data_IF_056553707836
#
_entry.id   IF_056553707836
#
_cell.length_a   1.000
_cell.length_b   1.000
_cell.length_c   1.000
_cell.angle_alpha   90.00
_cell.angle_beta   90.00
_cell.angle_gamma   90.00
#
_symmetry.space_group_name_H-M   'P 1'
#
loop_
_entity.id
_entity.type
_entity.pdbx_description
1 polymer ?
#
# COMPACT_ATOMS: atom_id res chain seq x y z
N UNK A 1 -6.20 -25.18 2.82
CA UNK A 1 -5.76 -24.16 1.64
C UNK A 1 -5.23 -22.77 2.15
N UNK A 2 -4.61 -23.14 2.97
CA UNK A 2 -3.47 -21.74 3.98
C UNK A 2 -2.14 -21.47 3.82
N UNK A 3 -1.52 -22.27 2.89
CA UNK A 3 -0.48 -21.94 2.28
C UNK A 3 0.02 -20.72 1.49
N UNK A 4 -1.34 -20.42 0.76
CA UNK A 4 -0.82 -19.97 -0.73
C UNK A 4 -1.16 -18.24 0.30
N UNK A 5 -1.38 -18.23 1.48
CA UNK A 5 -1.69 -16.38 1.61
C UNK A 5 0.40 -16.03 1.75
N UNK A 6 0.65 -16.97 2.52
CA UNK A 6 2.03 -16.69 2.82
C UNK A 6 3.06 -16.93 2.04
N UNK A 7 2.54 -17.68 0.62
CA UNK A 7 3.54 -18.07 -0.82
C UNK A 7 3.45 -16.94 -1.44
N UNK A 8 2.39 -15.89 -1.64
CA UNK A 8 1.77 -15.06 -2.53
C UNK A 8 2.75 -14.08 -1.77
N UNK A 9 2.97 -13.96 -0.86
CA UNK A 9 3.70 -12.45 0.12
C UNK A 9 5.43 -12.87 -0.12
N UNK A 10 5.68 -14.22 0.05
CA UNK A 10 7.08 -14.83 -0.46
C UNK A 10 7.28 -14.63 -1.66
N UNK A 11 6.68 -15.13 -2.83
CA UNK A 11 6.99 -14.72 -4.16
C UNK A 11 7.21 -13.15 -4.33
N UNK A 12 6.79 -12.28 -3.80
CA UNK A 12 6.81 -10.60 -3.89
C UNK A 12 8.15 -10.45 -4.07
N UNK A 13 8.98 -11.21 -3.36
CA UNK A 13 10.35 -10.96 -2.33
C UNK A 13 11.74 -11.61 -2.94
N UNK A 14 11.47 -12.71 -3.63
CA UNK A 14 12.35 -13.35 -4.45
C UNK A 14 12.46 -14.00 -5.57
N UNK A 15 12.91 -13.18 -6.73
CA UNK A 15 13.35 -13.24 -7.77
C UNK A 15 13.99 -11.74 -8.27
N UNK A 16 15.40 -12.06 -8.20
CA UNK A 16 16.18 -11.33 -8.97
C UNK A 16 17.77 -10.54 -7.93
N UNK A 17 18.31 -11.72 -7.15
CA UNK A 17 19.15 -11.53 -6.76
C UNK A 17 20.37 -12.90 -6.91
N UNK A 18 21.01 -12.91 -8.08
CA UNK A 18 22.22 -13.59 -8.50
C UNK A 18 23.46 -12.32 -8.15
N UNK A 19 24.35 -12.59 -7.44
CA UNK A 19 25.30 -12.10 -6.94
C UNK A 19 26.58 -11.73 -7.82
N UNK A 20 26.93 -10.69 -8.56
CA UNK A 20 28.34 -10.47 -9.48
C UNK A 20 29.23 -9.62 -8.77
N UNK A 21 29.60 -9.60 -7.66
CA UNK A 21 31.16 -8.64 -7.24
C UNK A 21 31.72 -7.95 -8.13
N UNK A 22 31.69 -6.86 -8.77
CA UNK A 22 32.64 -6.08 -8.70
C UNK A 22 32.89 -4.75 -8.58
N UNK A 23 34.06 -4.17 -7.94
CA UNK A 23 34.56 -3.14 -7.36
C UNK A 23 34.67 -2.06 -8.76
N UNK A 24 34.35 -0.54 -8.09
CA UNK A 24 35.04 0.47 -9.18
C UNK A 24 34.56 1.21 -10.06
N UNK A 25 34.62 2.73 -10.15
CA UNK A 25 34.93 3.47 -10.87
C UNK A 25 33.48 4.41 -11.15
N UNK A 26 33.06 5.30 -10.44
CA UNK A 26 32.81 6.81 -10.94
C UNK A 26 32.94 6.88 -12.52
N UNK A 27 32.11 7.17 -12.82
CA UNK A 27 31.72 8.28 -14.52
C UNK A 27 30.61 8.74 -14.72
N UNK A 28 30.93 10.06 -14.66
CA UNK A 28 29.35 10.70 -15.82
C UNK A 28 28.53 10.67 -16.62
N UNK A 29 27.78 9.92 -15.91
CA UNK A 29 26.52 10.10 -16.93
C UNK A 29 25.53 11.35 -16.47
N UNK A 30 25.24 11.87 -18.13
CA UNK A 30 24.82 13.23 -18.30
C UNK A 30 23.72 13.18 -17.12
N UNK A 31 22.99 14.14 -16.42
CA UNK A 31 21.86 14.16 -15.48
C UNK A 31 20.82 13.84 -16.91
N UNK A 32 20.80 14.31 -17.92
CA UNK A 32 19.89 14.05 -19.19
C UNK A 32 20.01 12.44 -19.47
N UNK A 33 20.45 11.58 -19.54
CA UNK A 33 20.83 10.30 -19.54
C UNK A 33 20.11 9.54 -18.12
N UNK A 34 20.13 10.40 -17.23
CA UNK A 34 19.47 9.79 -15.65
C UNK A 34 17.99 10.25 -16.08
N UNK A 35 17.86 11.21 -16.73
CA UNK A 35 16.32 11.44 -16.54
C UNK A 35 15.40 11.13 -17.52
N UNK A 36 16.13 10.04 -18.83
CA UNK A 36 15.99 9.81 -20.00
C UNK A 36 15.31 8.30 -19.31
N UNK A 37 16.06 7.87 -18.53
CA UNK A 37 15.82 6.34 -17.60
C UNK A 37 14.50 6.80 -16.97
N UNK A 38 14.34 8.07 -16.72
CA UNK A 38 12.73 8.22 -15.96
C UNK A 38 12.07 8.67 -16.78
N UNK A 39 11.84 8.98 -17.80
CA UNK A 39 11.11 9.00 -18.87
C UNK A 39 10.12 7.36 -19.02
N UNK A 40 10.92 6.29 -19.22
CA UNK A 40 10.06 5.10 -19.79
C UNK A 40 10.21 4.67 -17.82
N UNK A 41 10.44 4.98 -17.08
CA UNK A 41 9.97 4.21 -15.25
C UNK A 41 9.06 5.09 -15.01
N UNK A 42 8.35 6.39 -15.55
CA UNK A 42 7.60 6.79 -15.29
C UNK A 42 6.12 6.24 -16.00
N UNK A 43 6.40 6.27 -17.20
CA UNK A 43 5.15 5.76 -18.00
C UNK A 43 4.84 3.96 -17.14
N UNK A 44 5.83 3.53 -17.02
CA UNK A 44 5.22 2.39 -16.00
C UNK A 44 3.79 2.59 -14.80
N UNK A 45 4.76 3.73 -14.24
CA UNK A 45 4.13 4.38 -12.95
C UNK A 45 2.36 4.54 -13.55
N UNK A 46 1.61 3.84 -12.28
CA UNK A 46 -0.33 3.89 -12.37
C UNK A 46 -0.39 5.61 -12.75
N UNK A 47 0.28 6.24 -12.33
CA UNK A 47 -0.19 8.11 -11.99
C UNK A 47 0.46 8.34 -14.02
N UNK A 48 1.29 7.92 -14.58
CA UNK A 48 1.40 8.21 -15.87
C UNK A 48 1.38 7.35 -17.21
N UNK A 49 0.61 5.93 -16.56
CA UNK A 49 0.80 5.19 -17.85
C UNK A 49 -0.14 5.90 -18.93
N UNK A 50 -0.07 5.40 -20.06
CA UNK A 50 -0.22 6.07 -21.21
C UNK A 50 -0.33 7.66 -21.12
N UNK A 51 0.87 8.32 -21.04
CA UNK A 51 1.10 9.35 -21.17
C UNK A 51 2.05 8.95 -22.23
N UNK A 52 2.14 9.95 -23.62
CA UNK A 52 2.94 9.98 -24.69
C UNK A 52 4.31 10.60 -23.85
N UNK A 53 5.35 10.48 -24.52
CA UNK A 53 6.99 11.69 -24.85
C UNK A 53 6.77 12.85 -24.71
N UNK A 54 5.68 12.99 -25.86
CA UNK A 54 5.55 14.61 -25.72
C UNK A 54 4.73 14.89 -24.09
N UNK A 55 4.03 14.37 -23.57
CA UNK A 55 2.76 15.18 -22.52
C UNK A 55 4.12 14.64 -21.63
N UNK A 56 4.94 13.69 -21.22
CA UNK A 56 5.90 13.50 -20.47
C UNK A 56 7.07 14.93 -20.18
N UNK A 57 7.74 14.92 -21.42
CA UNK A 57 8.98 15.98 -21.24
C UNK A 57 8.56 16.78 -20.76
N UNK A 58 7.45 17.68 -20.84
CA UNK A 58 7.50 18.85 -19.71
C UNK A 58 7.43 18.89 -18.29
N UNK A 59 7.19 17.76 -17.53
CA UNK A 59 7.31 17.01 -16.45
C UNK A 59 8.52 17.17 -16.25
N UNK A 60 8.81 15.95 -17.12
CA UNK A 60 10.58 15.69 -16.58
C UNK A 60 11.56 17.19 -17.08
N UNK A 61 11.18 17.78 -17.83
CA UNK A 61 11.75 19.33 -18.04
C UNK A 61 11.77 19.73 -16.72
N UNK A 62 10.71 20.43 -15.86
CA UNK A 62 10.47 20.65 -14.59
C UNK A 62 11.41 20.09 -13.42
N UNK A 63 11.57 18.76 -13.75
CA UNK A 63 11.48 17.83 -12.32
C UNK A 63 13.30 17.95 -12.22
N UNK A 64 13.55 17.61 -11.10
CA UNK A 64 14.58 17.12 -10.42
C UNK A 64 14.84 15.83 -9.40
N UNK A 65 16.25 15.13 -10.06
CA UNK A 65 16.26 13.57 -8.75
C UNK A 65 16.65 14.42 -8.08
N UNK A 66 16.15 13.80 -6.64
CA UNK A 66 16.90 13.97 -5.08
C UNK A 66 17.11 12.10 -4.61
N UNK A 67 18.03 11.86 -4.83
CA UNK A 67 18.44 11.02 -3.37
C UNK A 67 18.69 11.59 -1.80
N UNK A 68 17.19 10.44 -1.34
CA UNK A 68 17.77 10.35 0.16
C UNK A 68 18.52 9.07 1.10
N UNK A 69 19.71 9.52 2.16
CA UNK A 69 19.97 8.37 2.68
C UNK A 69 19.09 7.92 3.42
N UNK A 70 19.52 6.63 4.62
CA UNK A 70 18.88 6.54 5.49
C UNK A 70 18.66 7.20 6.70
N UNK A 71 17.51 7.15 7.33
CA UNK A 71 16.82 8.33 8.05
C UNK A 71 16.62 10.01 7.85
N UNK A 72 17.23 9.87 6.55
CA UNK A 72 16.69 11.44 5.84
C UNK A 72 15.61 12.07 5.61
N UNK A 73 15.18 13.12 6.20
CA UNK A 73 13.73 13.81 5.68
C UNK A 73 13.77 14.55 4.64
N UNK A 74 12.57 13.99 4.03
CA UNK A 74 12.34 14.40 2.86
C UNK A 74 11.56 15.92 3.18
N UNK A 75 10.54 15.81 3.65
CA UNK A 75 10.23 17.33 3.87
C UNK A 75 8.83 17.03 5.90
N UNK A 76 8.90 18.05 6.62
CA UNK A 76 7.97 17.81 7.75
C UNK A 76 6.48 18.12 7.88
N UNK A 77 6.33 17.54 8.32
CA UNK A 77 4.21 18.07 8.90
C UNK A 77 4.20 19.46 8.91
N UNK A 78 3.30 20.10 8.10
CA UNK A 78 2.95 21.60 8.64
C UNK A 78 3.95 22.39 7.43
N UNK A 79 4.89 22.35 7.02
CA UNK A 79 5.67 22.84 6.21
C UNK A 79 5.28 23.06 4.93
N UNK A 80 5.41 24.34 4.64
CA UNK A 80 5.01 24.90 3.03
C UNK A 80 5.39 23.75 2.22
N UNK A 81 4.45 23.48 1.35
CA UNK A 81 4.55 22.24 0.15
C UNK A 81 5.08 23.46 -0.48
N UNK A 82 6.16 23.02 -1.10
CA UNK A 82 6.37 23.18 -2.33
C UNK A 82 7.22 22.38 -3.39
N UNK A 83 7.05 21.18 -3.33
CA UNK A 83 6.95 20.01 -4.47
C UNK A 83 6.08 18.74 -4.19
N UNK A 84 6.26 17.92 -5.64
CA UNK A 84 5.27 16.70 -5.43
C UNK A 84 6.19 16.14 -5.73
N UNK A 85 6.01 14.34 -5.06
CA UNK A 85 7.35 13.42 -5.49
C UNK A 85 7.07 11.96 -6.01
N UNK A 86 7.67 11.82 -6.99
CA UNK A 86 7.03 10.38 -7.62
C UNK A 86 8.43 9.62 -6.82
N UNK A 87 8.23 8.44 -6.41
CA UNK A 87 8.79 7.58 -5.83
C UNK A 87 9.19 6.34 -6.88
N UNK A 88 10.89 6.43 -6.74
CA UNK A 88 11.36 5.96 -8.11
C UNK A 88 12.24 4.44 -7.65
N UNK A 89 13.35 4.65 -6.48
CA UNK A 89 13.24 3.28 -6.37
C UNK A 89 13.52 3.72 -4.55
N UNK A 90 13.13 2.60 -3.35
CA UNK A 90 13.30 2.39 -2.37
C UNK A 90 11.82 2.85 -1.38
N UNK A 91 12.03 3.17 -0.17
CA UNK A 91 10.51 3.14 0.73
C UNK A 91 10.46 4.23 1.49
N UNK A 92 9.34 5.32 1.88
CA UNK A 92 9.26 6.29 1.64
C UNK A 92 8.56 5.92 3.66
N UNK A 93 8.94 6.86 4.70
CA UNK A 93 7.47 6.42 5.48
C UNK A 93 6.92 7.61 5.85
N UNK A 94 5.76 7.88 6.05
CA UNK A 94 4.91 8.89 6.05
C UNK A 94 4.60 8.89 7.60
N UNK A 95 4.93 9.69 8.85
CA UNK A 95 4.34 9.80 9.75
C UNK A 95 3.47 11.49 10.20
N UNK A 96 3.12 10.95 11.41
CA UNK A 96 2.11 12.48 12.23
C UNK A 96 2.63 12.69 13.48
N UNK A 97 2.44 13.63 14.15
CA UNK A 97 2.47 13.85 15.41
C UNK A 97 1.49 13.47 16.19
N UNK A 98 1.13 12.34 16.89
CA UNK A 98 -0.05 12.49 17.96
C UNK A 98 0.00 14.23 18.59
N UNK A 99 -1.42 14.38 19.22
CA UNK A 99 -1.47 14.97 20.17
C UNK A 99 -0.74 14.74 21.57
N UNK A 100 -0.03 13.76 21.60
CA UNK A 100 1.00 13.47 22.52
C UNK A 100 2.18 13.11 22.12
N UNK A 101 2.54 14.36 21.47
CA UNK A 101 3.90 14.39 20.50
C UNK A 101 4.75 13.41 20.24
N UNK A 102 3.73 12.22 19.90
CA UNK A 102 4.97 10.84 19.62
C UNK A 102 4.26 10.68 17.72
N UNK A 103 5.43 10.31 17.41
CA UNK A 103 5.71 9.57 16.19
C UNK A 103 4.49 8.69 15.62
N UNK A 104 3.51 8.87 15.09
CA UNK A 104 2.66 7.54 14.36
C UNK A 104 2.96 7.43 13.00
N UNK A 105 3.41 6.58 12.87
CA UNK A 105 3.61 5.65 10.98
C UNK A 105 1.85 6.17 10.44
N UNK A 106 1.96 7.00 9.66
CA UNK A 106 0.19 6.44 8.50
C UNK A 106 0.05 5.72 7.49
N UNK A 107 2.08 5.84 6.71
CA UNK A 107 1.84 5.42 5.30
C UNK A 107 3.27 4.23 5.19
N UNK A 108 3.39 4.14 4.29
CA UNK A 108 4.24 3.37 4.06
C UNK A 108 4.68 3.32 2.42
N UNK A 109 5.22 4.13 1.90
CA UNK A 109 5.38 4.62 0.11
C UNK A 109 6.39 3.76 -0.32
N UNK A 110 5.86 2.93 -1.46
CA UNK A 110 6.48 2.37 -2.21
C UNK A 110 6.99 2.99 -4.30
N UNK A 111 7.47 2.10 -4.14
CA UNK A 111 8.28 2.40 -5.76
C UNK A 111 6.87 2.30 -6.85
N UNK A 112 6.59 3.42 -7.48
CA UNK A 112 5.79 4.28 -8.49
C UNK A 112 4.79 5.07 -7.46
N UNK A 113 4.93 4.86 -6.20
CA UNK A 113 4.24 6.23 -5.80
C UNK A 113 4.03 7.44 -5.82
N UNK A 114 3.09 8.51 -6.08
CA UNK A 114 3.20 10.22 -6.37
C UNK A 114 2.83 10.50 -4.87
N UNK A 115 3.45 11.70 -4.16
CA UNK A 115 3.09 11.93 -3.13
C UNK A 115 3.45 13.60 -2.57
N UNK A 116 3.15 13.99 -1.63
CA UNK A 116 1.44 13.85 -1.26
C UNK A 116 0.66 13.92 -2.24
N UNK A 117 -0.10 13.17 -2.18
CA UNK A 117 -1.73 13.11 -2.94
C UNK A 117 -2.54 13.97 -3.03
N UNK A 118 -2.33 14.93 -1.87
CA UNK A 118 -3.11 15.98 -1.01
C UNK A 118 -2.89 16.81 -1.11
N UNK A 119 -3.96 18.37 -1.90
CA UNK A 119 -4.03 19.70 -1.74
C UNK A 119 -3.25 19.97 -2.82
N UNK A 120 -3.36 19.35 -4.01
CA UNK A 120 -3.22 20.12 -5.40
C UNK A 120 -4.24 21.29 -5.40
N UNK A 121 -3.98 22.36 -5.70
CA UNK A 121 -4.53 23.62 -6.08
C UNK A 121 -5.01 24.30 -4.74
N UNK A 122 -4.44 23.87 -3.36
CA UNK A 122 -5.18 24.61 -2.42
C UNK A 122 -3.25 25.10 -1.44
N UNK A 123 -3.41 26.29 -0.72
CA UNK A 123 -1.57 26.19 -0.40
C UNK A 123 -1.65 25.56 1.10
N UNK A 124 -2.11 24.36 1.12
CA UNK A 124 -2.16 23.15 2.63
C UNK A 124 -0.65 23.10 2.52
N UNK A 125 -0.42 22.75 3.77
CA UNK A 125 1.11 22.51 3.87
C UNK A 125 1.11 20.76 3.89
N UNK A 126 2.52 20.63 4.13
CA UNK A 126 2.54 19.28 4.14
C UNK A 126 1.73 18.14 4.86
N UNK A 127 1.19 17.41 5.15
CA UNK A 127 0.06 16.46 5.46
C UNK A 127 0.43 15.71 6.30
N UNK A 128 2.01 15.73 6.44
CA UNK A 128 2.69 14.19 7.35
C UNK A 128 4.15 14.49 6.90
N UNK A 129 5.24 14.11 7.82
CA UNK A 129 6.46 14.08 7.81
C UNK A 129 7.11 12.86 7.11
N UNK A 130 7.54 13.28 5.87
CA UNK A 130 7.86 12.09 4.62
C UNK A 130 9.45 11.92 5.27
N UNK A 131 9.85 10.80 5.65
CA UNK A 131 11.32 9.62 6.04
C UNK A 131 12.08 9.02 5.19
N UNK A 132 12.97 8.80 4.56
CA UNK A 132 13.43 7.66 4.12
C UNK A 132 13.68 6.05 5.04
N UNK A 133 13.22 5.31 4.26
CA UNK A 133 13.25 3.88 5.53
C UNK A 133 15.14 3.33 5.04
N UNK A 134 15.64 3.36 3.98
CA UNK A 134 17.14 3.24 3.15
C UNK A 134 16.93 4.27 2.15
N UNK A 135 18.43 4.12 1.20
CA UNK A 135 18.50 4.64 0.12
C UNK A 135 17.24 4.84 -0.74
N UNK A 136 17.06 6.16 -1.14
CA UNK A 136 15.69 6.16 -1.78
C UNK A 136 16.17 7.49 -3.17
N UNK A 137 15.32 7.17 -3.85
CA UNK A 137 15.47 7.94 -5.26
C UNK A 137 14.27 8.72 -5.26
N UNK A 138 13.96 9.67 -5.67
CA UNK A 138 12.96 10.60 -5.97
C UNK A 138 12.92 11.72 -7.03
N UNK A 139 11.83 11.55 -7.74
CA UNK A 139 11.52 12.68 -8.92
C UNK A 139 10.98 13.92 -8.01
N UNK A 140 11.66 14.58 -7.53
CA UNK A 140 10.83 16.17 -7.44
C UNK A 140 10.39 17.31 -8.10
N UNK A 141 8.92 17.55 -7.79
CA UNK A 141 8.41 18.23 -8.95
C UNK A 141 7.86 19.28 -8.44
N UNK A 142 8.00 20.77 -8.98
CA UNK A 142 7.81 21.78 -8.25
C UNK A 142 6.33 22.48 -8.64
N UNK A 143 5.68 22.19 -7.08
CA UNK A 143 4.20 22.50 -7.30
C UNK A 143 3.67 23.35 -8.13
N UNK A 144 4.07 24.57 -8.17
CA UNK A 144 3.64 25.60 -8.89
C UNK A 144 3.59 25.67 -10.32
N UNK A 145 5.05 24.96 -10.67
CA UNK A 145 4.73 24.39 -12.21
C UNK A 145 4.22 23.20 -12.91
N UNK A 146 3.92 22.76 -11.68
CA UNK A 146 3.19 21.17 -12.13
C UNK A 146 1.53 21.62 -12.32
N UNK A 147 0.90 22.28 -11.30
CA UNK A 147 -0.47 22.87 -11.70
C UNK A 147 -0.53 23.59 -12.32
N UNK A 148 0.49 24.99 -12.84
CA UNK A 148 0.79 25.22 -14.35
C UNK A 148 0.63 24.22 -15.83
N UNK A 149 0.94 23.23 -15.81
CA UNK A 149 1.35 22.33 -16.76
C UNK A 149 -0.10 21.80 -16.61
N UNK A 150 -0.78 20.96 -15.92
CA UNK A 150 -2.20 20.93 -15.77
C UNK A 150 -2.83 21.77 -16.62
N UNK A 151 -3.14 22.86 -15.81
CA UNK A 151 -3.93 24.57 -16.64
C UNK A 151 -3.61 24.23 -18.10
N UNK A 152 -2.29 24.47 -18.38
CA UNK A 152 -2.17 24.01 -19.83
C UNK A 152 -2.34 23.57 -20.79
N UNK A 153 -2.44 21.83 -20.08
CA UNK A 153 -2.74 20.67 -20.51
C UNK A 153 -3.96 20.03 -19.63
N UNK A 154 -5.17 20.59 -20.12
CA UNK A 154 -6.54 19.62 -19.64
C UNK A 154 -6.42 18.36 -20.27
N UNK A 155 -5.81 17.93 -20.99
CA UNK A 155 -5.89 16.30 -21.49
C UNK A 155 -4.86 15.76 -20.40
N UNK A 156 -4.15 16.21 -19.77
CA UNK A 156 -3.36 15.70 -18.88
C UNK A 156 -3.95 15.62 -17.51
N UNK A 157 -4.94 16.44 -17.22
CA UNK A 157 -5.68 16.45 -16.30
C UNK A 157 -6.75 15.30 -16.42
N UNK A 158 -7.49 14.90 -17.21
CA UNK A 158 -8.52 13.84 -17.72
C UNK A 158 -7.40 12.53 -17.33
N UNK A 159 -6.68 12.55 -17.91
CA UNK A 159 -5.81 11.02 -18.00
C UNK A 159 -5.47 11.12 -16.34
N UNK A 160 -5.41 12.28 -15.15
CA UNK A 160 -4.68 11.41 -14.01
C UNK A 160 -6.18 11.86 -13.24
N UNK A 161 -7.36 12.24 -13.99
CA UNK A 161 -8.70 12.04 -13.05
C UNK A 161 -9.09 10.33 -13.97
N UNK A 162 -8.96 9.48 -14.50
CA UNK A 162 -8.85 8.31 -14.88
C UNK A 162 -8.41 7.38 -14.05
N UNK A 163 -6.74 7.60 -14.52
CA UNK A 163 -5.88 6.68 -13.48
C UNK A 163 -6.42 6.90 -11.72
N UNK A 164 -7.01 7.92 -11.56
CA UNK A 164 -7.34 8.02 -9.95
C UNK A 164 -8.93 7.35 -9.49
N UNK A 165 -9.29 7.44 -10.67
CA UNK A 165 -11.11 6.56 -10.57
C UNK A 165 -10.71 5.15 -10.88
N UNK A 166 -9.78 4.61 -11.71
CA UNK A 166 -9.32 3.13 -11.57
C UNK A 166 -8.67 2.46 -10.12
N UNK A 167 -7.68 3.34 -9.41
CA UNK A 167 -7.27 3.00 -8.35
C UNK A 167 -8.39 3.97 -7.30
N UNK A 168 -9.52 4.44 -7.13
CA UNK A 168 -10.43 4.01 -6.12
C UNK A 168 -11.40 2.76 -6.62
N UNK A 169 -11.68 2.57 -7.47
CA UNK A 169 -12.61 1.46 -7.98
C UNK A 169 -11.93 -0.08 -7.46
N UNK A 170 -10.44 0.09 -8.02
CA UNK A 170 -9.47 -1.19 -7.18
C UNK A 170 -9.30 -0.95 -5.44
N UNK A 171 -9.26 -0.01 -5.32
CA UNK A 171 -9.47 0.29 -3.54
C UNK A 171 -10.97 0.20 -2.92
N UNK A 172 -11.79 0.36 -3.78
CA UNK A 172 -13.37 -0.22 -3.37
C UNK A 172 -13.81 -1.83 -3.56
N UNK A 173 -13.24 -2.55 -4.60
CA UNK A 173 -12.75 -3.84 -4.63
C UNK A 173 -12.26 -4.41 -3.79
N UNK A 174 -11.09 -3.86 -3.52
CA UNK A 174 -10.50 -4.71 -1.94
C UNK A 174 -10.90 -4.47 -0.65
N UNK A 175 -11.66 -3.33 -1.01
CA UNK A 175 -12.51 -3.47 0.31
C UNK A 175 -13.42 -3.86 0.63
N UNK A 176 -13.83 -3.89 -0.56
CA UNK A 176 -15.54 -5.09 -0.90
C UNK A 176 -14.38 -6.44 -0.60
N UNK A 177 -13.66 -6.97 -0.77
CA UNK A 177 -12.66 -8.03 -0.58
C UNK A 177 -13.10 -8.55 0.99
N UNK A 178 -12.03 -7.46 1.11
CA UNK A 178 -12.09 -7.43 2.43
C UNK A 178 -13.26 -7.47 3.80
N UNK A 179 -14.51 -7.02 3.37
CA UNK A 179 -15.76 -6.74 3.89
C UNK A 179 -16.83 -8.04 3.17
N UNK A 180 -16.94 -8.54 2.35
CA UNK A 180 -16.96 -9.55 1.13
C UNK A 180 -17.07 -11.38 1.04
N UNK A 181 -15.50 -11.35 2.14
CA UNK A 181 -16.17 -12.81 2.90
C UNK A 181 -17.47 -12.46 4.04
N UNK A 182 -18.61 -13.34 3.08
CA UNK A 182 -19.63 -13.38 4.44
C UNK A 182 -19.15 -13.63 5.70
N UNK A 183 -19.90 -13.37 6.74
CA UNK A 183 -19.33 -14.09 8.18
C UNK A 183 -18.86 -15.47 8.27
N UNK A 184 -19.73 -16.34 7.47
CA UNK A 184 -19.37 -17.47 7.05
C UNK A 184 -18.14 -17.42 6.90
N UNK A 185 -17.93 -17.25 5.57
CA UNK A 185 -16.54 -17.44 4.39
C UNK A 185 -15.16 -16.78 5.74
N UNK A 186 -15.42 -15.90 6.68
CA UNK A 186 -14.36 -14.80 7.03
C UNK A 186 -14.06 -16.11 8.35
N UNK A 187 -15.48 -16.91 9.22
CA UNK A 187 -15.29 -18.01 9.94
C UNK A 187 -14.98 -19.44 9.46
N UNK A 188 -15.00 -19.24 8.74
CA UNK A 188 -14.42 -20.57 7.64
C UNK A 188 -12.85 -20.37 8.26
N UNK A 189 -12.11 -19.40 7.61
CA UNK A 189 -11.43 -18.87 7.84
C UNK A 189 -10.38 -19.26 8.63
N UNK A 190 -10.83 -18.53 9.44
CA UNK A 190 -10.32 -18.07 11.27
C UNK A 190 -10.40 -19.58 11.65
N UNK A 191 -11.32 -20.36 11.71
CA UNK A 191 -11.69 -21.87 12.23
C UNK A 191 -10.34 -23.00 11.77
N UNK A 192 -9.91 -22.59 10.12
CA UNK A 192 -9.42 -23.27 9.70
C UNK A 192 -8.08 -23.12 10.33
N UNK A 193 -7.41 -22.15 10.59
CA UNK A 193 -6.01 -21.53 10.98
C UNK A 193 -6.19 -21.50 12.36
N UNK A 194 -6.97 -21.90 13.22
CA UNK A 194 -7.07 -22.24 14.98
C UNK A 194 -7.25 -23.69 14.95
N UNK A 195 -8.00 -24.62 13.88
CA UNK A 195 -7.68 -25.75 13.71
C UNK A 195 -5.98 -26.21 13.07
N UNK A 196 -5.50 -25.78 12.68
CA UNK A 196 -3.73 -26.13 12.71
C UNK A 196 -2.87 -25.70 13.77
N UNK A 197 -3.21 -24.60 14.72
CA UNK A 197 -2.89 -24.02 15.90
C UNK A 197 -3.37 -24.67 17.31
N UNK A 198 -3.95 -25.06 17.37
CA UNK A 198 -4.62 -25.33 18.17
C UNK A 198 -4.90 -27.03 18.92
N UNK A 199 -5.54 -27.82 17.44
CA UNK A 199 -6.13 -29.12 16.68
C UNK A 199 -7.55 -28.77 16.96
N UNK A 200 -8.53 -29.20 16.66
CA UNK A 200 -10.15 -30.04 16.81
C UNK A 200 -10.71 -29.47 18.14
N UNK A 201 -9.85 -28.68 18.59
CA UNK A 201 -10.45 -28.00 19.78
C UNK A 201 -9.93 -26.67 20.22
N UNK A 202 -11.18 -25.76 19.82
CA UNK A 202 -10.77 -24.42 20.13
C UNK A 202 -10.79 -23.65 21.61
N UNK A 203 -10.06 -23.13 22.01
CA UNK A 203 -10.31 -22.57 23.61
C UNK A 203 -10.43 -21.25 23.50
N UNK A 204 -11.26 -20.21 22.54
CA UNK A 204 -11.62 -18.89 22.60
C UNK A 204 -13.15 -18.94 22.30
N UNK A 205 -13.57 -17.73 23.35
CA UNK A 205 -14.81 -17.32 23.49
C UNK A 205 -15.16 -16.52 21.81
N UNK A 206 -16.85 -17.02 21.80
CA UNK A 206 -17.51 -16.19 20.70
C UNK A 206 -17.36 -14.98 20.20
N UNK A 207 -16.60 -13.71 21.76
CA UNK A 207 -16.02 -12.37 21.05
C UNK A 207 -14.86 -12.06 21.13
N UNK A 208 -14.18 -13.24 21.35
CA UNK A 208 -12.57 -13.56 20.45
C UNK A 208 -12.83 -13.54 19.00
N UNK A 209 -13.45 -14.73 18.99
CA UNK A 209 -13.69 -15.27 17.59
C UNK A 209 -14.05 -13.92 16.71
N UNK A 210 -14.72 -13.00 17.54
CA UNK A 210 -15.81 -12.21 17.06
C UNK A 210 -14.70 -10.94 16.20
N UNK A 211 -13.80 -10.43 17.07
CA UNK A 211 -12.54 -9.62 17.38
C UNK A 211 -11.64 -10.17 16.08
N UNK A 212 -11.42 -11.31 15.86
CA UNK A 212 -10.61 -11.79 14.68
C UNK A 212 -11.00 -11.56 13.84
N UNK A 213 -12.60 -11.96 13.20
CA UNK A 213 -13.33 -11.73 12.04
C UNK A 213 -13.35 -10.73 11.50
N UNK A 214 -13.80 -9.76 12.37
CA UNK A 214 -14.51 -8.27 11.82
C UNK A 214 -16.03 -8.47 12.54
N UNK A 215 -16.70 -8.96 13.40
CA UNK A 215 -17.63 -9.37 13.35
C UNK A 215 -18.22 -9.34 15.23
N UNK A 216 -19.68 -9.44 15.36
CA UNK A 216 -20.42 -9.07 17.16
C UNK A 216 -20.39 -10.55 17.37
N UNK A 217 -20.27 -10.88 18.40
CA UNK A 217 -20.69 -11.77 19.43
C UNK A 217 -21.94 -12.71 18.82
N UNK A 218 -22.48 -11.59 18.70
CA UNK A 218 -24.08 -12.18 18.13
C UNK A 218 -24.26 -12.87 16.62
N UNK A 219 -23.41 -12.32 15.90
CA UNK A 219 -23.15 -12.67 14.46
C UNK A 219 -22.44 -14.10 14.60
N UNK A 220 -21.17 -14.15 15.54
CA UNK A 220 -20.24 -15.36 15.17
C UNK A 220 -21.95 -16.45 15.93
N UNK A 221 -22.20 -16.16 16.98
CA UNK A 221 -22.96 -17.18 18.05
C UNK A 221 -24.17 -17.79 17.10
N UNK A 222 -24.79 -16.63 16.30
CA UNK A 222 -25.90 -17.36 15.04
C UNK A 222 -25.20 -18.80 13.83
N UNK A 223 -24.41 -18.06 13.41
CA UNK A 223 -23.25 -18.89 12.51
C UNK A 223 -22.92 -19.97 13.10
N UNK A 224 -22.35 -20.02 14.37
CA UNK A 224 -22.07 -21.37 15.00
C UNK A 224 -23.09 -22.14 15.47
N UNK A 225 -24.13 -21.37 15.72
CA UNK A 225 -25.37 -22.53 16.18
C UNK A 225 -26.09 -23.00 14.68
N UNK A 226 -25.86 -22.44 13.58
CA UNK A 226 -26.12 -22.96 12.14
C UNK A 226 -25.20 -24.06 11.85
N UNK A 227 -24.15 -24.31 12.00
CA UNK A 227 -23.36 -25.20 12.27
C UNK A 227 -23.20 -26.29 12.98
N UNK A 228 -23.54 -25.93 13.86
CA UNK A 228 -23.60 -27.39 15.41
C UNK A 228 -25.00 -27.88 14.15
N UNK A 229 -26.69 -27.32 14.11
CA UNK A 229 -27.26 -27.85 13.38
C UNK A 229 -26.84 -28.90 12.07
N UNK A 230 -25.63 -28.50 11.62
CA UNK A 230 -25.41 -29.28 9.98
C UNK A 230 -24.20 -30.48 10.66
N UNK A 231 -23.84 -30.28 11.78
CA UNK A 231 -22.72 -31.29 12.66
C UNK A 231 -21.49 -31.06 11.99
N UNK A 232 -21.22 -29.10 11.65
CA UNK A 232 -19.59 -28.72 11.30
C UNK A 232 -19.12 -28.80 12.54
N UNK A 233 -19.57 -28.43 13.49
CA UNK A 233 -18.86 -28.27 15.02
C UNK A 233 -19.90 -28.54 16.10
N UNK A 234 -19.32 -28.60 17.48
CA UNK A 234 -19.92 -28.96 18.52
C UNK A 234 -19.65 -27.39 19.35
N UNK A 235 -20.48 -26.61 19.96
CA UNK A 235 -20.11 -25.85 21.04
C UNK A 235 -20.78 -26.00 22.26
N UNK A 236 -19.46 -25.93 22.90
CA UNK A 236 -19.65 -26.08 24.48
C UNK A 236 -19.41 -24.79 25.41
N UNK A 237 -19.71 -24.74 26.49
CA UNK A 237 -19.58 -23.43 27.63
C UNK A 237 -18.02 -22.78 27.08
N UNK A 238 -16.69 -23.48 27.39
CA UNK A 238 -15.94 -22.89 26.98
C UNK A 238 -14.48 -23.79 26.29
N UNK A 239 -15.35 -24.43 25.25
CA UNK A 239 -14.42 -24.69 23.79
C UNK A 239 -15.70 -24.44 22.69
N UNK A 240 -15.11 -24.74 21.34
CA UNK A 240 -15.62 -25.41 20.34
C UNK A 240 -15.05 -26.58 19.72
N UNK A 241 -15.22 -27.68 19.65
CA UNK A 241 -15.06 -28.57 19.02
C UNK A 241 -15.64 -28.78 17.24
N UNK A 242 -14.64 -28.79 16.42
CA UNK A 242 -14.54 -29.32 14.76
C UNK A 242 -14.52 -30.53 14.73
N UNK A 243 -16.00 -30.73 14.33
CA UNK A 243 -16.26 -32.18 13.51
C UNK A 243 -16.22 -32.47 12.27
N UNK A 244 -15.80 -31.56 11.50
CA UNK A 244 -15.33 -31.47 10.41
C UNK A 244 -14.03 -30.58 9.83
N UNK A 245 -13.53 -30.75 8.92
CA UNK A 245 -11.76 -30.52 8.70
C UNK A 245 -12.39 -28.75 8.08
N UNK A 246 -11.86 -27.66 8.37
CA UNK A 246 -12.02 -26.80 7.62
C UNK A 246 -10.97 -26.20 6.76
N UNK A 247 -9.74 -27.24 6.89
CA UNK A 247 -9.21 -26.87 5.47
C UNK A 247 -9.04 -27.36 4.03
N UNK A 248 -10.24 -27.93 3.69
CA UNK A 248 -10.59 -28.60 2.34
C UNK A 248 -11.73 -27.62 1.72
#
# INVERSE_FOLDING_TARGET
MTADIWRVYQRLFKRGFHSGKKRNNIHSGSEVDVLNNWGRHLRELPFFEGLTEHELAPILQISRLRTLKDKEILFMEGDKRTHVYVLGKGTILISKLTETGEESLINVLGEGEIFPHTGFFDQAPYPGTAKAKKDVKVLAIPIERFEMLIKNHPELAFRMIQVMNEKIVFLQKKLNEVLSLNVEARLMGALAHLQETQGNTIFLTHQEIGNIIGSTRETVSRQLKKWEKNNWVEVKKDRIILIKDFND
#
